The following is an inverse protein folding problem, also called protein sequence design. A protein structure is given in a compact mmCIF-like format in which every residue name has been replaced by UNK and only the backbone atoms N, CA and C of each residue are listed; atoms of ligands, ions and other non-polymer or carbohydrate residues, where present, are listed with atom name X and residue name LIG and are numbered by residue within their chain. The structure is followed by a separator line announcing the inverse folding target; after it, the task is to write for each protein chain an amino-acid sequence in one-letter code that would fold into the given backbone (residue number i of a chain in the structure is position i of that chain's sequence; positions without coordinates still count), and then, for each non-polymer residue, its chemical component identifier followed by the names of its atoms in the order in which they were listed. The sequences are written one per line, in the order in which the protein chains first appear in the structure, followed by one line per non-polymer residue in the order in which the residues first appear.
data_IF_066560080409
#
_entry.id   IF_066560080409
#
_cell.length_a   1.000
_cell.length_b   1.000
_cell.length_c   1.000
_cell.angle_alpha   90.00
_cell.angle_beta   90.00
_cell.angle_gamma   90.00
#
_symmetry.space_group_name_H-M   'P 1'
#
loop_
_entity.id
_entity.type
_entity.pdbx_description
1 polymer ?
#
# COMPACT_ATOMS: atom_id res chain seq x y z
N UNK A 1 -13.59 -0.54 -7.70
CA UNK A 1 -12.43 -0.75 -8.78
C UNK A 1 -11.15 0.67 -8.36
N UNK A 2 -11.76 1.92 -8.02
CA UNK A 2 -11.00 3.11 -7.39
C UNK A 2 -9.88 2.68 -6.10
N UNK A 3 -10.73 2.22 -5.35
CA UNK A 3 -10.00 2.19 -3.86
C UNK A 3 -8.89 1.20 -3.74
N UNK A 4 -8.91 0.24 -4.63
CA UNK A 4 -7.20 -0.93 -4.74
C UNK A 4 -6.70 -0.40 -5.55
N UNK A 5 -6.62 0.84 -6.66
CA UNK A 5 -5.63 1.76 -7.39
C UNK A 5 -5.17 2.29 -6.66
N UNK A 6 -6.21 3.12 -5.42
CA UNK A 6 -5.63 4.12 -4.69
C UNK A 6 -4.54 3.41 -3.75
N UNK A 7 -4.92 2.04 -2.93
CA UNK A 7 -4.07 1.87 -2.01
C UNK A 7 -2.55 1.29 -3.03
N UNK A 8 -2.61 0.90 -4.06
CA UNK A 8 -2.01 0.11 -4.71
C UNK A 8 -0.80 1.25 -4.99
N UNK A 9 -0.96 2.52 -5.54
CA UNK A 9 -0.39 3.95 -6.01
C UNK A 9 -0.18 4.24 -5.02
N UNK A 10 -0.37 4.50 -3.58
CA UNK A 10 -0.12 4.64 -2.42
C UNK A 10 1.57 4.08 -2.16
N UNK A 11 1.12 2.71 -1.73
CA UNK A 11 2.09 1.31 -1.69
C UNK A 11 3.63 1.59 -2.34
N UNK A 12 2.85 1.44 -3.74
CA UNK A 12 3.90 1.53 -4.87
C UNK A 12 4.64 2.89 -4.66
N UNK A 13 4.49 4.03 -4.11
CA UNK A 13 5.69 5.37 -4.43
C UNK A 13 6.12 5.49 -2.91
N UNK A 14 6.25 4.56 -1.88
CA UNK A 14 6.32 4.46 -0.57
C UNK A 14 7.55 3.30 -0.31
N UNK A 15 6.95 1.82 -1.24
CA UNK A 15 7.89 1.02 -0.98
C UNK A 15 8.42 -0.04 -1.94
N UNK A 16 9.45 -0.36 -1.84
CA UNK A 16 10.26 -1.17 -3.29
C UNK A 16 9.57 -2.41 -3.82
N UNK A 17 7.73 -2.48 -3.23
CA UNK A 17 7.23 -3.71 -4.14
C UNK A 17 6.89 -3.25 -5.43
N UNK A 18 6.93 -4.46 -6.33
CA UNK A 18 6.55 -4.22 -7.83
C UNK A 18 4.77 -4.03 -7.71
N UNK A 19 4.44 -3.77 -8.90
CA UNK A 19 2.59 -3.80 -8.81
C UNK A 19 2.06 -5.10 -9.07
N UNK A 20 2.84 -6.50 -9.80
CA UNK A 20 2.14 -7.64 -9.31
C UNK A 20 2.42 -7.94 -7.72
N UNK A 21 3.27 -7.74 -6.85
CA UNK A 21 3.08 -8.19 -5.29
C UNK A 21 2.63 -7.34 -4.73
N UNK A 22 2.14 -6.15 -4.82
CA UNK A 22 1.18 -5.08 -4.61
C UNK A 22 -0.20 -5.77 -4.81
N UNK A 23 -0.40 -6.61 -5.87
CA UNK A 23 -1.94 -6.82 -6.93
C UNK A 23 -2.32 -8.11 -5.86
N UNK A 24 -1.70 -8.63 -5.76
CA UNK A 24 -1.56 -10.22 -5.24
C UNK A 24 -1.75 -10.20 -3.55
N UNK A 25 -1.38 -9.13 -2.38
CA UNK A 25 -1.98 -8.81 -1.68
C UNK A 25 -3.30 -9.08 -1.36
N UNK A 26 -3.94 -9.89 -0.59
CA UNK A 26 -5.35 -9.75 0.00
C UNK A 26 -5.52 -8.17 0.44
N UNK A 27 -7.07 -7.60 0.80
CA UNK A 27 -7.60 -6.53 0.79
C UNK A 27 -7.47 -6.21 2.51
N UNK A 28 -7.36 -7.38 3.40
CA UNK A 28 -7.02 -6.35 4.66
C UNK A 28 -5.69 -6.80 5.01
N UNK A 29 -4.78 -7.26 4.47
CA UNK A 29 -3.15 -7.36 4.51
C UNK A 29 -2.93 -5.68 3.69
N UNK A 30 -3.28 -5.52 2.63
CA UNK A 30 -2.87 -4.22 1.93
C UNK A 30 -3.36 -3.21 2.72
N UNK A 31 -4.34 -2.87 3.56
CA UNK A 31 -5.33 -2.04 4.00
C UNK A 31 -4.12 -2.07 5.58
N UNK A 32 -3.73 -3.05 6.45
CA UNK A 32 -2.55 -2.45 7.34
C UNK A 32 -1.53 -2.28 6.90
N UNK A 33 -0.96 -2.36 5.56
CA UNK A 33 0.10 -2.07 4.84
C UNK A 33 0.28 -0.32 5.33
N UNK A 34 -0.85 0.12 3.96
CA UNK A 34 -1.27 1.29 3.95
C UNK A 34 -1.29 2.25 5.35
N UNK A 35 -1.78 1.99 6.54
CA UNK A 35 -1.75 2.06 7.61
C UNK A 35 -0.57 2.15 8.01
N UNK A 36 0.55 1.38 8.38
CA UNK A 36 1.61 0.93 8.61
C UNK A 36 3.05 1.86 8.04
N UNK A 37 2.79 2.55 6.50
CA UNK A 37 3.32 3.40 5.74
C UNK A 37 3.10 4.53 6.53
N UNK A 38 1.56 4.73 6.01
CA UNK A 38 1.18 6.02 6.85
C UNK A 38 1.66 6.73 8.04
N UNK A 39 1.84 6.14 9.16
CA UNK A 39 1.72 6.10 10.29
C UNK A 39 3.68 6.29 10.40
N UNK A 40 4.34 5.40 9.60
CA UNK A 40 5.90 5.90 9.35
C UNK A 40 6.50 7.13 8.74
N UNK A 41 5.35 7.78 7.79
CA UNK A 41 5.46 9.17 7.27
C UNK A 41 5.14 10.50 8.09
N UNK A 42 4.40 9.79 8.73
CA UNK A 42 3.87 11.07 9.83
C UNK A 42 5.02 10.78 10.87
N UNK A 43 5.62 10.32 11.39
CA UNK A 43 6.28 10.00 12.22
C UNK A 43 8.50 10.64 11.97
N UNK A 44 8.54 10.82 10.48
CA UNK A 44 9.81 11.48 9.95
C UNK A 44 9.20 13.00 9.71
#
# INVERSE_FOLDING_TARGET
MDRVHQEVAFLGRHVHWTLHELLTLDHGTRLRWVDEVAQSIEND
#
